data_IF_959934637797
#
_entry.id   IF_959934637797
#
_cell.length_a   1.000
_cell.length_b   1.000
_cell.length_c   1.000
_cell.angle_alpha   90.00
_cell.angle_beta   90.00
_cell.angle_gamma   90.00
#
_symmetry.space_group_name_H-M   'P 1'
#
loop_
_entity.id
_entity.type
_entity.pdbx_description
1 polymer ?
#
# COMPACT_ATOMS: atom_id res chain seq x y z
N UNK A 1 5.25 -19.35 17.77
CA UNK A 1 5.22 -17.75 18.99
C UNK A 1 3.47 -17.24 18.81
N UNK A 2 3.10 -16.78 19.88
CA UNK A 2 1.70 -16.45 19.86
C UNK A 2 1.60 -15.00 19.02
N UNK A 3 1.02 -14.80 18.03
CA UNK A 3 0.65 -13.79 17.58
C UNK A 3 -0.56 -13.13 17.27
N UNK A 4 -0.92 -12.58 17.83
CA UNK A 4 -1.71 -11.82 18.89
C UNK A 4 -2.18 -10.18 17.93
N UNK A 5 -3.47 -9.80 17.61
CA UNK A 5 -3.94 -9.05 17.15
C UNK A 5 -3.43 -7.78 17.22
N UNK A 6 -2.99 -7.31 18.39
CA UNK A 6 -2.42 -6.18 19.16
C UNK A 6 -0.68 -6.20 17.69
N UNK A 7 -0.09 -7.73 17.85
CA UNK A 7 1.39 -7.31 17.00
C UNK A 7 1.06 -7.01 15.94
N UNK A 8 -0.03 -7.36 15.38
CA UNK A 8 -0.81 -6.71 14.09
C UNK A 8 -1.02 -5.75 13.39
N UNK A 9 -1.82 -4.75 14.90
CA UNK A 9 -2.16 -3.87 14.39
C UNK A 9 -0.95 -2.74 14.17
N UNK A 10 -0.15 -3.38 15.49
CA UNK A 10 1.30 -3.12 15.63
C UNK A 10 2.18 -2.48 14.38
N UNK A 11 2.36 -3.62 13.93
CA UNK A 11 3.04 -4.25 12.81
C UNK A 11 2.78 -3.39 11.80
N UNK A 12 1.34 -3.70 11.20
CA UNK A 12 0.61 -2.80 9.82
C UNK A 12 0.03 -1.45 10.30
N UNK A 13 0.36 -1.14 11.46
CA UNK A 13 -0.51 0.56 11.79
C UNK A 13 -1.87 0.34 11.06
N UNK A 14 -2.82 -0.74 11.03
CA UNK A 14 -4.07 -0.55 10.82
C UNK A 14 -5.21 -0.94 12.19
N UNK A 15 -6.10 -1.15 11.58
CA UNK A 15 -7.23 -1.34 12.95
C UNK A 15 -7.77 -2.05 13.47
N UNK A 16 -8.43 -2.46 14.45
CA UNK A 16 -8.75 -4.31 15.34
C UNK A 16 -9.20 -4.60 14.06
N UNK A 17 -9.98 -4.48 13.79
CA UNK A 17 -11.42 -5.35 12.60
C UNK A 17 -10.60 -5.56 11.36
N UNK A 18 -9.69 -4.61 10.79
CA UNK A 18 -8.45 -5.35 10.06
C UNK A 18 -7.71 -6.18 10.40
N UNK A 19 -6.42 -5.93 11.78
CA UNK A 19 -5.78 -7.32 12.36
C UNK A 19 -6.39 -8.49 12.87
N UNK A 20 -8.02 -8.75 12.94
CA UNK A 20 -8.83 -10.13 13.27
C UNK A 20 -8.99 -10.26 11.53
N UNK A 21 -9.18 -9.66 10.59
CA UNK A 21 -8.87 -10.62 9.52
C UNK A 21 -7.97 -11.09 9.15
N UNK A 22 -6.58 -10.67 9.37
CA UNK A 22 -5.60 -11.50 9.08
C UNK A 22 -5.54 -12.69 9.97
N UNK A 23 -6.15 -12.74 10.94
CA UNK A 23 -6.12 -14.02 12.03
C UNK A 23 -7.20 -15.19 11.42
N UNK A 24 -8.30 -14.47 10.99
CA UNK A 24 -9.61 -15.22 10.63
C UNK A 24 -8.93 -15.48 9.26
N UNK A 25 -8.54 -15.15 8.66
CA UNK A 25 -7.82 -15.79 6.78
C UNK A 25 -6.98 -16.76 7.01
N UNK A 26 -6.51 -16.96 8.31
CA UNK A 26 -4.99 -17.78 8.23
C UNK A 26 -5.95 -18.81 9.23
N UNK A 27 -6.86 -18.41 9.79
CA UNK A 27 -7.50 -20.31 10.14
C UNK A 27 -6.62 -20.86 11.18
N UNK A 28 -5.35 -20.25 12.28
CA UNK A 28 -4.71 -20.88 12.93
C UNK A 28 -3.64 -21.49 12.10
N UNK A 29 -3.12 -21.46 10.59
CA UNK A 29 -2.01 -21.83 10.51
C UNK A 29 -0.89 -20.71 10.79
N UNK A 30 0.18 -20.58 11.08
CA UNK A 30 1.03 -19.66 11.30
C UNK A 30 2.23 -19.32 10.44
N UNK A 31 2.45 -20.44 9.42
CA UNK A 31 2.72 -19.92 8.33
C UNK A 31 2.10 -18.86 7.33
N UNK A 32 1.08 -19.52 6.93
CA UNK A 32 0.37 -18.43 6.02
C UNK A 32 -0.40 -17.38 6.93
N UNK A 33 -0.77 -17.18 8.00
CA UNK A 33 -0.47 -15.76 8.40
C UNK A 33 0.57 -15.06 8.25
N UNK A 34 2.18 -15.84 8.20
CA UNK A 34 3.26 -15.33 8.27
C UNK A 34 3.43 -14.08 6.84
N UNK A 35 3.25 -15.66 5.87
CA UNK A 35 3.08 -15.03 4.33
C UNK A 35 1.84 -13.99 3.92
N UNK A 36 0.55 -13.67 4.43
CA UNK A 36 -0.19 -12.46 4.46
C UNK A 36 0.71 -11.18 5.18
N UNK A 37 1.03 -11.26 6.45
CA UNK A 37 1.60 -9.91 6.70
C UNK A 37 2.90 -9.63 6.21
N UNK A 38 4.04 -10.43 5.46
CA UNK A 38 4.92 -9.99 4.75
C UNK A 38 4.44 -9.36 3.18
N UNK A 39 3.35 -10.06 2.95
CA UNK A 39 2.65 -9.90 1.73
C UNK A 39 2.19 -8.36 2.30
N UNK A 40 1.61 -7.76 2.89
CA UNK A 40 1.01 -6.83 3.20
C UNK A 40 1.97 -5.78 3.31
N UNK A 41 3.17 -6.12 4.22
CA UNK A 41 4.03 -5.31 4.04
C UNK A 41 4.38 -4.86 3.06
N UNK A 42 5.10 -5.56 1.68
CA UNK A 42 5.52 -5.42 0.72
C UNK A 42 4.60 -4.48 0.19
N UNK A 43 3.11 -4.39 -0.24
CA UNK A 43 2.55 -3.86 -0.55
C UNK A 43 2.54 -2.47 -0.39
N UNK A 44 2.64 -2.09 1.37
CA UNK A 44 2.60 -0.50 1.65
C UNK A 44 4.27 0.15 1.40
N UNK A 45 4.73 -1.20 1.26
CA UNK A 45 6.17 -0.50 0.98
C UNK A 45 6.40 0.29 -0.65
N UNK A 46 5.86 -0.89 -1.56
CA UNK A 46 5.87 -0.74 -2.99
C UNK A 46 4.82 0.21 -3.94
N UNK A 47 3.43 0.45 -2.90
CA UNK A 47 2.46 1.00 -3.52
C UNK A 47 2.84 2.39 -2.62
N UNK A 48 2.68 3.71 -4.16
CA UNK A 48 2.90 4.89 -3.71
C UNK A 48 1.81 5.29 -3.46
N UNK A 49 1.40 6.40 -2.76
CA UNK A 49 0.11 6.83 -2.00
C UNK A 49 -1.00 7.52 -3.36
N UNK A 50 0.18 8.34 -4.22
CA UNK A 50 -0.26 8.90 -5.34
C UNK A 50 0.27 7.83 -6.67
N UNK A 51 -0.17 7.58 -7.46
CA UNK A 51 0.14 6.92 -8.72
C UNK A 51 0.09 7.73 -10.02
N UNK A 52 1.14 8.60 -10.78
CA UNK A 52 0.45 9.36 -11.89
C UNK A 52 0.53 8.17 -12.65
N UNK A 53 -0.81 8.28 -13.80
CA UNK A 53 -1.25 7.81 -14.41
C UNK A 53 -0.68 8.54 -15.86
N UNK A 54 -0.23 7.65 -17.10
CA UNK A 54 -0.35 8.30 -18.45
C UNK A 54 -0.56 9.44 -19.07
N UNK A 55 -1.57 9.78 -18.18
CA UNK A 55 -2.43 10.75 -18.70
C UNK A 55 -2.60 11.62 -17.98
N UNK A 56 -1.99 11.95 -16.61
CA UNK A 56 -1.51 13.00 -16.14
C UNK A 56 -0.20 13.11 -16.51
N UNK A 57 0.52 12.71 -16.58
CA UNK A 57 1.61 12.71 -17.73
C UNK A 57 1.69 13.61 -18.63
N UNK A 58 1.01 13.27 -19.87
CA UNK A 58 0.51 14.14 -20.94
C UNK A 58 0.13 15.07 -20.57
N UNK A 59 -0.77 15.59 -20.17
CA UNK A 59 -1.34 17.14 -19.66
C UNK A 59 -0.07 17.66 -18.55
N UNK A 60 0.37 17.27 -17.64
CA UNK A 60 1.47 17.75 -17.29
C UNK A 60 2.31 18.26 -18.23
N UNK A 61 2.87 17.40 -18.93
CA UNK A 61 3.72 18.07 -20.34
C UNK A 61 3.35 19.05 -21.40
N UNK A 62 2.47 18.49 -21.76
CA UNK A 62 1.35 19.62 -22.80
C UNK A 62 1.38 21.33 -22.19
N UNK A 63 1.03 21.09 -20.67
CA UNK A 63 0.78 22.25 -20.06
C UNK A 63 1.96 23.17 -20.23
N UNK A 64 3.63 22.55 -19.62
CA UNK A 64 4.67 22.59 -19.54
C UNK A 64 4.74 23.45 -20.94
N UNK A 65 5.03 22.78 -21.98
CA UNK A 65 4.94 22.78 -23.34
C UNK A 65 4.40 24.20 -23.79
N UNK A 66 3.44 24.60 -23.57
CA UNK A 66 2.54 25.83 -23.80
C UNK A 66 3.49 26.84 -23.04
N UNK A 67 3.32 27.14 -21.90
CA UNK A 67 4.32 27.82 -21.29
C UNK A 67 5.38 28.20 -21.87
N UNK A 68 6.17 27.38 -22.28
CA UNK A 68 7.61 27.73 -23.10
C UNK A 68 7.17 28.30 -24.29
N UNK A 69 6.43 28.07 -24.61
CA UNK A 69 6.07 28.56 -26.69
C UNK A 69 5.51 29.73 -26.07
N UNK A 70 5.10 30.27 -25.56
CA UNK A 70 4.92 31.76 -24.84
C UNK A 70 6.02 32.37 -24.55
N UNK A 71 6.79 32.21 -24.17
CA UNK A 71 8.23 32.74 -23.50
C UNK A 71 9.58 33.22 -24.13
N UNK A 72 9.09 33.01 -25.95
CA UNK A 72 9.89 33.70 -27.12
C UNK A 72 8.72 35.01 -27.85
#
# INVERSE_FOLDING_TARGET
>A
MVITRKNIQTLLKCSDIRAQKFLDFSNGDEEYLMFLLQREMFKQLNSPAIRETRHELTDKVTKNYKITKFAF
#
